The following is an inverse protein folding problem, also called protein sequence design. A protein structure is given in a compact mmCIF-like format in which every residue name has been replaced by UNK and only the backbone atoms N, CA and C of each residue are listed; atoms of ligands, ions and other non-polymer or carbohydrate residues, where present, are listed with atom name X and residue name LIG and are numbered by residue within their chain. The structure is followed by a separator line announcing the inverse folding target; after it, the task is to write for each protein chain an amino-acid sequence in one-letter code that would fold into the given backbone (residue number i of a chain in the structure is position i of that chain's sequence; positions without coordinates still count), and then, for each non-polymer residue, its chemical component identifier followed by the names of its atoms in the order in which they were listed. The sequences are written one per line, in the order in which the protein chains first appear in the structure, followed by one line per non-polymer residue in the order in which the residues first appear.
data_IF_600089237850
#
_entry.id   IF_600089237850
#
_cell.length_a   1.000
_cell.length_b   1.000
_cell.length_c   1.000
_cell.angle_alpha   90.00
_cell.angle_beta   90.00
_cell.angle_gamma   90.00
#
_symmetry.space_group_name_H-M   'P 1'
#
loop_
_entity.id
_entity.type
_entity.pdbx_description
1 polymer ?
#
# COMPACT_ATOMS: atom_id res chain seq x y z
N UNK A 1 25.35 19.27 -29.41
CA UNK A 1 24.10 19.37 -28.21
C UNK A 1 24.12 18.02 -27.42
N UNK A 2 25.27 18.57 -26.59
CA UNK A 2 25.22 16.91 -25.44
C UNK A 2 24.29 17.20 -25.05
N UNK A 3 23.53 15.55 -24.47
CA UNK A 3 23.00 15.21 -23.98
C UNK A 3 23.34 15.25 -22.31
N UNK A 4 22.32 15.50 -21.74
CA UNK A 4 22.59 15.27 -20.03
C UNK A 4 22.07 14.30 -19.72
N UNK A 5 23.10 13.41 -19.36
CA UNK A 5 23.25 11.97 -18.52
C UNK A 5 22.19 12.16 -17.14
N UNK A 6 21.27 12.27 -17.22
CA UNK A 6 20.32 12.19 -15.42
C UNK A 6 21.11 10.67 -14.58
N UNK A 7 21.94 11.04 -14.12
CA UNK A 7 22.69 9.87 -12.96
C UNK A 7 21.39 9.66 -11.74
N UNK A 8 20.22 8.68 -12.36
CA UNK A 8 19.53 8.49 -11.05
C UNK A 8 20.28 7.88 -10.07
N UNK A 9 20.04 9.13 -9.03
CA UNK A 9 20.39 8.37 -7.47
C UNK A 9 20.09 7.09 -7.07
N UNK A 10 20.05 5.63 -7.49
CA UNK A 10 19.64 4.49 -6.57
C UNK A 10 20.54 3.82 -5.42
N UNK A 11 20.19 4.41 -4.09
CA UNK A 11 20.15 3.75 -3.23
C UNK A 11 19.59 2.45 -2.63
N UNK A 12 20.71 1.25 -2.67
CA UNK A 12 20.52 0.14 -2.70
C UNK A 12 21.15 0.06 -1.33
N UNK A 13 19.68 -0.52 -0.15
CA UNK A 13 20.07 -0.75 0.97
C UNK A 13 20.32 -2.07 0.79
N UNK A 14 21.46 -2.29 1.91
CA UNK A 14 22.34 -3.60 1.94
C UNK A 14 22.45 -3.54 3.44
N UNK A 15 21.68 -4.86 3.89
CA UNK A 15 22.17 -5.84 4.85
C UNK A 15 22.09 -7.26 5.34
N UNK A 16 23.26 -7.24 6.29
CA UNK A 16 23.60 -9.02 5.78
C UNK A 16 22.23 -9.92 6.33
N UNK A 17 22.32 -10.94 5.94
CA UNK A 17 21.31 -11.57 6.20
C UNK A 17 20.56 -12.17 7.69
N UNK A 18 22.04 -12.60 8.26
CA UNK A 18 22.16 -12.69 10.13
C UNK A 18 21.21 -11.39 10.60
N UNK A 19 21.03 -10.11 10.48
CA UNK A 19 20.39 -9.10 10.85
C UNK A 19 18.96 -8.87 10.02
N UNK A 20 18.12 -9.98 9.25
CA UNK A 20 17.03 -9.96 8.67
C UNK A 20 16.09 -10.86 9.92
N UNK A 21 15.13 -9.86 10.04
CA UNK A 21 13.70 -10.74 11.01
C UNK A 21 14.09 -10.92 12.68
N UNK A 22 15.23 -9.94 13.09
CA UNK A 22 15.62 -9.65 13.92
C UNK A 22 14.19 -9.11 14.78
N UNK A 23 13.79 -9.68 16.37
CA UNK A 23 12.71 -8.83 17.18
C UNK A 23 12.62 -7.76 17.19
N UNK A 24 12.01 -6.61 16.20
CA UNK A 24 12.14 -5.62 16.82
C UNK A 24 11.97 -5.09 18.13
N UNK A 25 12.36 -4.59 19.24
CA UNK A 25 12.47 -4.26 20.42
C UNK A 25 11.71 -2.48 20.41
N UNK A 26 10.79 -2.77 20.16
CA UNK A 26 10.59 -1.24 19.94
C UNK A 26 9.77 -0.82 21.91
N UNK A 27 11.04 -0.34 22.37
CA UNK A 27 11.20 -0.06 23.87
C UNK A 27 11.46 1.30 24.11
N UNK A 28 11.28 2.10 24.88
CA UNK A 28 11.91 3.68 25.01
C UNK A 28 13.28 3.05 25.79
N UNK A 29 13.84 2.80 24.63
CA UNK A 29 15.91 2.74 25.09
C UNK A 29 16.08 4.35 25.64
N UNK A 30 16.61 4.01 26.56
CA UNK A 30 17.32 5.50 27.16
C UNK A 30 18.35 6.03 26.43
N UNK A 31 18.87 6.86 26.58
CA UNK A 31 19.76 7.95 25.63
C UNK A 31 21.18 6.88 26.05
N UNK A 32 21.39 6.13 24.33
CA UNK A 32 22.32 5.27 23.87
C UNK A 32 23.53 6.69 23.72
N UNK A 33 24.41 5.94 24.14
CA UNK A 33 26.42 7.17 23.73
C UNK A 33 26.36 6.28 22.59
N UNK A 34 26.20 6.54 21.36
CA UNK A 34 26.38 5.70 19.79
C UNK A 34 28.11 6.32 20.03
N UNK A 35 28.46 7.38 20.11
CA UNK A 35 29.63 7.93 19.97
C UNK A 35 30.29 8.96 20.97
N UNK A 36 31.56 8.54 21.25
CA UNK A 36 32.39 9.19 22.69
C UNK A 36 33.67 9.50 21.93
N UNK A 37 34.00 10.68 21.87
CA UNK A 37 34.86 11.42 20.70
C UNK A 37 35.58 11.72 22.06
N UNK A 38 36.99 10.93 22.55
CA UNK A 38 38.35 11.94 23.46
C UNK A 38 38.87 13.12 22.60
N UNK A 39 38.74 13.93 23.73
CA UNK A 39 39.77 15.55 22.81
C UNK A 39 40.99 14.66 22.60
N UNK A 40 41.57 15.13 21.46
CA UNK A 40 42.90 14.93 20.95
C UNK A 40 44.16 16.18 21.43
N UNK A 41 45.08 15.46 22.70
CA UNK A 41 45.74 16.28 23.95
C UNK A 41 47.07 16.76 22.35
N UNK A 42 47.02 16.94 21.15
CA UNK A 42 47.77 17.35 20.63
C UNK A 42 47.46 18.49 19.78
N UNK A 43 46.24 18.34 19.54
CA UNK A 43 45.21 19.93 19.17
C UNK A 43 45.38 20.73 20.68
N UNK A 44 45.12 20.33 21.64
CA UNK A 44 44.80 21.06 22.72
C UNK A 44 45.89 22.63 22.77
N UNK A 45 47.65 22.05 22.37
CA UNK A 45 48.23 23.03 22.32
C UNK A 45 48.65 24.45 21.54
N UNK A 46 47.20 23.67 20.23
CA UNK A 46 46.97 24.96 18.99
C UNK A 46 45.90 25.36 19.12
N UNK A 47 44.83 25.21 20.71
CA UNK A 47 44.02 25.61 20.90
C UNK A 47 44.54 27.77 21.41
N UNK A 48 43.32 28.25 20.65
CA UNK A 48 43.84 30.03 20.87
C UNK A 48 42.23 30.26 21.17
N UNK A 49 41.97 31.16 22.32
CA UNK A 49 41.02 31.69 22.74
C UNK A 49 40.67 32.72 21.61
N UNK A 50 39.70 32.69 20.86
CA UNK A 50 38.99 33.52 20.07
C UNK A 50 38.59 34.56 20.63
N UNK A 51 38.72 35.85 20.25
CA UNK A 51 38.12 37.12 20.83
C UNK A 51 38.65 38.18 19.53
N UNK A 52 37.70 39.10 19.13
CA UNK A 52 36.15 38.92 19.31
C UNK A 52 34.76 38.32 19.06
N UNK A 53 34.28 38.03 19.71
CA UNK A 53 32.65 36.89 18.92
C UNK A 53 31.89 37.50 18.03
N UNK A 54 32.42 38.11 16.97
CA UNK A 54 30.71 38.58 16.40
C UNK A 54 31.16 37.69 14.75
N UNK A 55 30.62 36.97 14.74
CA UNK A 55 30.11 36.19 13.58
C UNK A 55 29.02 35.99 12.49
N UNK A 56 29.06 37.01 11.64
CA UNK A 56 27.30 36.90 10.82
C UNK A 56 26.72 35.31 11.17
N UNK A 57 25.97 35.09 11.78
CA UNK A 57 25.24 33.79 11.67
C UNK A 57 23.79 33.74 10.82
N UNK A 58 23.69 33.53 9.35
CA UNK A 58 22.42 33.35 8.64
C UNK A 58 21.14 32.80 9.61
N UNK A 59 20.57 33.07 10.17
CA UNK A 59 19.07 32.96 10.86
C UNK A 59 18.20 32.49 10.08
N UNK A 60 18.12 32.46 8.46
CA UNK A 60 17.15 32.40 7.64
C UNK A 60 16.72 31.38 7.36
N UNK A 61 15.67 31.00 7.25
CA UNK A 61 15.03 29.98 6.73
C UNK A 61 15.32 29.60 5.36
N UNK A 62 15.92 28.31 5.41
CA UNK A 62 16.21 27.78 3.93
C UNK A 62 14.70 27.57 3.15
N UNK A 63 13.66 28.68 2.73
CA UNK A 63 12.86 28.56 2.11
C UNK A 63 13.40 27.55 0.06
N UNK A 64 12.80 26.43 0.23
CA UNK A 64 12.60 25.85 -0.71
C UNK A 64 11.65 25.51 -1.45
N UNK A 65 10.94 26.00 -3.28
CA UNK A 65 10.12 25.98 -3.83
C UNK A 65 9.67 25.17 -4.66
N UNK A 66 8.85 23.84 -4.31
CA UNK A 66 9.16 22.85 -5.36
C UNK A 66 7.53 22.70 -6.35
N UNK A 67 7.52 23.10 -7.25
CA UNK A 67 6.60 22.71 -8.82
C UNK A 67 6.09 21.31 -8.76
N UNK A 68 5.20 20.74 -8.92
CA UNK A 68 4.95 19.23 -9.62
C UNK A 68 3.72 19.54 -9.99
N UNK A 69 3.75 19.31 -11.45
CA UNK A 69 2.53 18.68 -12.36
C UNK A 69 2.32 17.26 -12.73
N UNK A 70 1.12 16.69 -11.99
CA UNK A 70 0.67 15.46 -12.07
C UNK A 70 -0.27 15.64 -13.38
N UNK A 71 0.36 14.65 -14.37
CA UNK A 71 -0.82 14.65 -15.35
C UNK A 71 -1.95 13.52 -15.09
N UNK A 72 -3.00 14.27 -15.88
CA UNK A 72 -4.15 14.14 -15.47
C UNK A 72 -4.33 12.30 -15.99
N UNK A 73 -4.81 11.27 -15.39
CA UNK A 73 -4.78 10.05 -15.30
C UNK A 73 -6.48 9.82 -16.20
N UNK A 74 -6.45 9.22 -17.04
CA UNK A 74 -8.54 9.20 -17.35
C UNK A 74 -8.43 7.34 -17.12
N UNK A 75 -9.40 7.30 -16.22
CA UNK A 75 -9.93 5.64 -15.63
C UNK A 75 -11.18 5.84 -16.25
N UNK A 76 -11.38 4.34 -16.58
CA UNK A 76 -12.45 3.89 -16.79
C UNK A 76 -12.95 2.76 -16.25
N UNK A 77 -13.76 2.32 -15.40
CA UNK A 77 -14.38 1.62 -14.62
C UNK A 77 -15.54 0.58 -15.68
N UNK A 78 -15.03 -1.09 -16.18
CA UNK A 78 -16.24 -1.43 -16.89
C UNK A 78 -16.79 -3.18 -16.12
N UNK A 79 -17.62 -2.90 -15.81
CA UNK A 79 -18.82 -4.09 -14.85
C UNK A 79 -19.21 -5.17 -16.00
N UNK A 80 -19.36 -5.98 -15.90
CA UNK A 80 -19.92 -7.46 -16.60
C UNK A 80 -21.10 -7.87 -15.99
N UNK A 81 -22.32 -7.49 -16.05
CA UNK A 81 -23.26 -8.30 -15.06
C UNK A 81 -23.76 -9.25 -15.87
N UNK A 82 -23.71 -10.73 -15.83
CA UNK A 82 -24.04 -12.01 -16.03
C UNK A 82 -25.46 -12.07 -15.53
N UNK A 83 -26.24 -11.77 -16.32
CA UNK A 83 -28.00 -11.76 -16.39
C UNK A 83 -28.56 -13.30 -17.14
N UNK A 84 -27.49 -13.80 -17.99
CA UNK A 84 -27.99 -14.95 -18.40
C UNK A 84 -27.49 -16.42 -17.90
N UNK A 85 -27.27 -16.94 -16.55
CA UNK A 85 -26.32 -17.78 -15.89
C UNK A 85 -27.39 -18.53 -14.80
N UNK A 86 -28.14 -19.75 -14.92
CA UNK A 86 -28.62 -20.61 -13.95
C UNK A 86 -29.30 -21.53 -14.24
N UNK A 87 -29.88 -21.90 -15.77
CA UNK A 87 -30.65 -22.51 -16.22
C UNK A 87 -29.61 -24.28 -16.50
N UNK A 88 -30.27 -25.44 -15.94
CA UNK A 88 -29.51 -26.48 -17.00
C UNK A 88 -29.40 -26.45 -18.36
N UNK A 89 -27.93 -26.69 -18.80
CA UNK A 89 -27.72 -27.15 -20.39
C UNK A 89 -28.84 -28.10 -21.05
N UNK A 90 -29.86 -28.50 -20.88
CA UNK A 90 -30.48 -28.69 -21.70
C UNK A 90 -32.07 -27.80 -21.62
N UNK A 91 -32.01 -26.85 -21.11
CA UNK A 91 -33.39 -25.70 -21.19
C UNK A 91 -32.59 -24.15 -21.84
N UNK A 92 -33.37 -24.59 -22.89
CA UNK A 92 -32.92 -23.10 -23.96
C UNK A 92 -33.61 -21.85 -23.62
N UNK A 93 -32.95 -20.76 -23.00
CA UNK A 93 -33.32 -19.40 -22.12
C UNK A 93 -34.63 -18.82 -23.62
N UNK A 94 -34.12 -19.34 -24.88
CA UNK A 94 -34.66 -18.22 -25.85
C UNK A 94 -36.09 -19.32 -26.11
N UNK A 95 -36.96 -20.19 -25.39
CA UNK A 95 -38.12 -20.44 -25.28
C UNK A 95 -38.54 -20.56 -24.24
N UNK A 96 -39.54 -19.21 -24.03
CA UNK A 96 -40.04 -18.97 -22.67
C UNK A 96 -41.21 -20.41 -22.24
N UNK A 97 -41.32 -21.07 -23.07
CA UNK A 97 -42.14 -22.43 -22.92
C UNK A 97 -41.47 -23.47 -21.84
N UNK A 98 -40.16 -23.79 -22.32
CA UNK A 98 -38.89 -24.91 -21.92
C UNK A 98 -38.68 -24.48 -20.19
N UNK A 99 -38.38 -22.79 -20.36
CA UNK A 99 -38.16 -22.67 -19.18
C UNK A 99 -39.36 -22.31 -18.39
N UNK A 100 -40.56 -22.48 -18.33
CA UNK A 100 -42.30 -22.20 -17.38
C UNK A 100 -42.25 -24.00 -16.89
N UNK A 101 -42.06 -24.73 -18.29
CA UNK A 101 -41.91 -26.34 -17.54
C UNK A 101 -41.36 -26.66 -17.14
N UNK A 102 -39.94 -26.44 -16.66
CA UNK A 102 -38.76 -26.73 -16.07
C UNK A 102 -39.47 -26.19 -14.24
N UNK A 103 -39.65 -25.19 -14.66
CA UNK A 103 -40.02 -24.49 -13.31
C UNK A 103 -41.27 -25.01 -12.53
N UNK A 104 -42.28 -25.30 -13.16
CA UNK A 104 -43.44 -26.58 -12.97
C UNK A 104 -42.85 -27.73 -12.95
N UNK A 105 -42.21 -28.38 -13.30
CA UNK A 105 -41.30 -29.55 -13.04
C UNK A 105 -40.72 -29.68 -11.59
N UNK A 106 -40.18 -28.12 -11.10
CA UNK A 106 -39.03 -28.27 -9.77
C UNK A 106 -40.30 -27.74 -8.92
N UNK A 107 -41.41 -26.65 -8.94
CA UNK A 107 -42.76 -26.37 -8.35
C UNK A 107 -43.77 -28.03 -7.82
N UNK A 108 -43.27 -28.75 -7.96
CA UNK A 108 -44.51 -30.50 -8.07
C UNK A 108 -43.24 -31.42 -7.40
N UNK A 109 -41.90 -30.61 -7.05
CA UNK A 109 -40.65 -31.75 -6.78
C UNK A 109 -40.90 -31.69 -5.05
N UNK A 110 -41.01 -32.70 -4.33
CA UNK A 110 -41.42 -33.46 -3.10
C UNK A 110 -40.17 -32.44 -1.97
N UNK A 111 -39.04 -32.22 -2.69
CA UNK A 111 -37.83 -31.45 -2.14
C UNK A 111 -38.13 -30.33 -2.52
N UNK A 112 -38.51 -29.74 -3.16
CA UNK A 112 -38.56 -28.28 -3.03
C UNK A 112 -39.89 -28.15 -2.46
N UNK A 113 -40.66 -29.01 -2.07
CA UNK A 113 -41.82 -28.84 -1.06
C UNK A 113 -41.94 -28.39 -0.08
N UNK A 114 -40.80 -29.45 0.60
CA UNK A 114 -40.05 -30.28 1.99
C UNK A 114 -39.15 -28.46 2.21
N UNK A 115 -38.30 -28.31 1.69
CA UNK A 115 -37.47 -27.19 1.47
C UNK A 115 -37.80 -25.85 2.11
N UNK A 116 -39.11 -25.75 1.11
CA UNK A 116 -39.74 -24.07 1.36
C UNK A 116 -40.54 -23.96 2.35
N UNK A 117 -41.54 -25.32 2.78
CA UNK A 117 -42.19 -25.50 4.03
C UNK A 117 -41.33 -25.14 5.21
N UNK A 118 -40.08 -26.01 5.57
CA UNK A 118 -38.89 -25.84 6.20
C UNK A 118 -38.96 -24.32 6.62
N UNK A 119 -38.24 -23.62 5.51
CA UNK A 119 -37.89 -22.00 5.28
C UNK A 119 -39.25 -21.28 5.88
N UNK A 120 -40.33 -21.35 5.76
CA UNK A 120 -41.37 -20.88 5.77
C UNK A 120 -42.10 -20.69 7.78
N UNK A 121 -41.87 -21.92 7.86
CA UNK A 121 -41.75 -22.10 9.77
C UNK A 121 -40.27 -21.58 10.13
N UNK A 122 -39.59 -21.11 9.74
CA UNK A 122 -37.81 -20.45 10.79
C UNK A 122 -38.50 -18.59 10.57
N UNK A 123 -39.47 -18.66 10.07
CA UNK A 123 -39.74 -17.21 10.33
C UNK A 123 -40.76 -16.98 11.81
#
# INVERSE_FOLDING_TARGET
MDKQEKTELTYEYTKRRKYFGQQTFFEDHGPEIIVNIPCNPALYKNYILRNPVHVATENTKSMSEHWVNSVRAEYTTSGMNHVEGGWPKDINMNDPEAAQRYRRKIEKDDAYIHAVMHLGHVI
#
